data_IF_552992929061
#
_entry.id   IF_552992929061
#
_cell.length_a   1.000
_cell.length_b   1.000
_cell.length_c   1.000
_cell.angle_alpha   90.00
_cell.angle_beta   90.00
_cell.angle_gamma   90.00
#
_symmetry.space_group_name_H-M   'P 1'
#
loop_
_entity.id
_entity.type
_entity.pdbx_description
1 polymer ?
#
# COMPACT_ATOMS: atom_id res chain seq x y z
N UNK A 1 -20.17 7.46 -6.13
CA UNK A 1 -19.51 7.14 -5.07
C UNK A 1 -19.94 6.34 -4.26
N UNK A 2 -21.16 6.21 -4.13
CA UNK A 2 -22.31 5.52 -3.34
C UNK A 2 -22.53 4.46 -4.51
N UNK A 3 -22.49 3.07 -3.91
CA UNK A 3 -23.38 2.24 -5.10
C UNK A 3 -21.84 1.88 -5.94
N UNK A 4 -20.88 2.39 -6.11
CA UNK A 4 -19.48 1.56 -7.06
C UNK A 4 -18.83 0.48 -6.60
N UNK A 5 -18.76 -0.67 -7.15
CA UNK A 5 -17.86 -1.64 -6.59
C UNK A 5 -16.70 -1.43 -6.29
N UNK A 6 -16.44 -0.60 -6.93
CA UNK A 6 -14.50 0.12 -6.32
C UNK A 6 -14.62 0.99 -5.31
N UNK A 7 -15.79 1.07 -4.91
CA UNK A 7 -16.32 1.96 -3.31
C UNK A 7 -16.02 1.09 -2.31
N UNK A 8 -15.93 -0.12 -2.27
CA UNK A 8 -16.08 -1.31 -1.16
C UNK A 8 -15.17 -2.10 -0.66
N UNK A 9 -14.82 -2.34 0.66
CA UNK A 9 -14.31 -2.31 1.72
C UNK A 9 -14.93 -4.19 1.98
N UNK A 10 -14.16 -5.37 2.23
CA UNK A 10 -14.48 -5.98 2.94
C UNK A 10 -13.63 -6.25 4.50
N UNK A 11 -14.58 -6.40 5.73
CA UNK A 11 -13.94 -6.40 6.86
C UNK A 11 -13.69 -7.49 7.68
N UNK A 12 -12.68 -7.50 7.99
CA UNK A 12 -12.43 -8.98 9.05
C UNK A 12 -12.13 -8.49 10.59
N UNK A 13 -13.44 -8.79 11.09
CA UNK A 13 -12.95 -8.45 12.66
C UNK A 13 -12.49 -9.30 13.73
N UNK A 14 -11.60 -9.21 14.64
CA UNK A 14 -11.58 -10.11 15.62
C UNK A 14 -12.80 -10.50 16.50
N UNK A 15 -12.82 -11.77 16.71
CA UNK A 15 -13.97 -12.44 17.50
C UNK A 15 -14.58 -11.48 19.23
N UNK A 16 -13.51 -10.95 19.76
CA UNK A 16 -13.87 -10.27 20.80
C UNK A 16 -13.85 -8.94 20.98
N UNK A 17 -14.78 -8.51 19.42
CA UNK A 17 -14.28 -7.10 18.93
C UNK A 17 -14.61 -6.01 20.20
N UNK A 18 -14.78 -6.07 21.12
CA UNK A 18 -15.32 -4.59 21.84
C UNK A 18 -14.76 -4.48 23.13
N UNK A 19 -13.68 -5.69 23.55
CA UNK A 19 -12.92 -5.53 25.06
C UNK A 19 -11.88 -4.65 24.90
N UNK A 20 -11.57 -4.58 23.75
CA UNK A 20 -10.42 -3.37 23.86
C UNK A 20 -9.80 -2.75 22.44
N UNK A 21 -9.23 -1.46 21.83
CA UNK A 21 -8.91 -1.54 20.68
C UNK A 21 -8.15 -2.16 19.79
N UNK A 22 -8.30 -2.54 18.63
CA UNK A 22 -7.36 -3.10 17.65
C UNK A 22 -6.71 -2.10 16.73
N UNK A 23 -5.60 -2.68 16.48
CA UNK A 23 -4.76 -2.31 15.31
C UNK A 23 -5.38 -2.74 14.19
N UNK A 24 -4.98 -1.66 12.99
CA UNK A 24 -5.36 -2.18 11.72
C UNK A 24 -4.54 -2.38 10.93
N UNK A 25 -4.90 -3.56 9.81
CA UNK A 25 -4.10 -3.99 8.61
C UNK A 25 -4.85 -3.29 7.44
N UNK A 26 -4.91 -2.65 6.55
CA UNK A 26 -5.27 -2.21 5.45
C UNK A 26 -4.33 -3.04 4.34
N UNK A 27 -5.23 -3.87 3.11
CA UNK A 27 -4.46 -4.89 2.33
C UNK A 27 -5.42 -4.61 0.33
N UNK A 28 -3.77 -4.16 -0.38
CA UNK A 28 -4.44 -3.31 -1.04
C UNK A 28 -4.00 -4.32 -2.52
N UNK A 29 -5.06 -4.85 -3.10
CA UNK A 29 -4.53 -5.74 -4.28
C UNK A 29 -3.76 -5.09 -5.56
N UNK A 30 -3.04 -5.97 -5.93
CA UNK A 30 -2.09 -5.51 -7.04
C UNK A 30 -2.89 -5.76 -8.20
N UNK A 31 -2.40 -6.36 -9.51
CA UNK A 31 -3.62 -5.91 -11.28
C UNK A 31 -2.70 -4.37 -12.04
N UNK A 32 -1.91 -4.02 -11.39
CA UNK A 32 -1.24 -2.77 -12.70
C UNK A 32 -2.02 -1.64 -12.88
N UNK A 33 -3.17 -1.62 -11.71
CA UNK A 33 -3.83 -0.38 -11.37
C UNK A 33 -5.31 -0.30 -12.64
N UNK A 34 -5.32 -1.39 -13.69
CA UNK A 34 -6.04 -2.12 -14.23
C UNK A 34 -7.41 -2.97 -14.27
N UNK A 35 -6.86 -4.14 -13.50
CA UNK A 35 -7.62 -5.21 -12.86
C UNK A 35 -7.36 -5.37 -11.28
N UNK A 36 -7.62 -6.50 -10.62
CA UNK A 36 -7.22 -7.02 -9.51
C UNK A 36 -8.72 -6.82 -8.43
N UNK A 37 -8.68 -7.67 -7.56
CA UNK A 37 -10.43 -7.07 -6.49
C UNK A 37 -10.04 -8.15 -5.17
N UNK A 38 -10.10 -7.09 -4.18
CA UNK A 38 -9.96 -7.32 -2.80
C UNK A 38 -10.00 -8.95 -2.34
N UNK A 39 -11.23 -9.77 -3.10
CA UNK A 39 -11.77 -11.01 -2.47
C UNK A 39 -10.49 -12.09 -3.09
N UNK A 40 -9.66 -11.48 -4.12
CA UNK A 40 -8.71 -12.75 -4.32
C UNK A 40 -7.58 -13.07 -3.77
N UNK A 41 -7.50 -14.21 -3.98
CA UNK A 41 -6.48 -15.15 -3.53
C UNK A 41 -5.57 -14.53 -1.68
N UNK A 42 -4.90 -14.10 -1.60
CA UNK A 42 -4.18 -13.46 -0.38
C UNK A 42 -4.71 -12.21 0.31
N UNK A 43 -5.45 -11.39 -0.87
CA UNK A 43 -5.86 -10.15 -0.25
C UNK A 43 -7.57 -10.36 0.45
N UNK A 44 -8.04 -11.95 0.24
CA UNK A 44 -9.00 -12.55 1.11
C UNK A 44 -8.37 -13.58 2.20
N UNK A 45 -7.37 -13.90 2.10
CA UNK A 45 -6.73 -15.00 2.93
C UNK A 45 -6.15 -14.83 4.15
N UNK A 46 -5.77 -13.59 4.02
CA UNK A 46 -4.22 -13.42 5.31
C UNK A 46 -5.30 -11.83 5.81
N UNK A 47 -6.16 -10.95 5.39
CA UNK A 47 -6.59 -10.37 6.49
C UNK A 47 -7.84 -11.15 7.78
N UNK A 48 -8.01 -12.66 6.67
CA UNK A 48 -9.01 -13.28 7.39
C UNK A 48 -7.94 -13.95 8.74
N UNK A 49 -6.83 -14.42 8.30
CA UNK A 49 -5.59 -14.84 9.44
C UNK A 49 -5.31 -13.58 10.48
N UNK A 50 -5.14 -12.49 9.91
CA UNK A 50 -4.59 -11.37 10.79
C UNK A 50 -5.85 -10.69 11.78
N UNK A 51 -6.92 -10.90 11.35
CA UNK A 51 -8.23 -10.80 12.08
C UNK A 51 -8.58 -12.03 13.20
N UNK A 52 -7.70 -13.53 13.33
CA UNK A 52 -8.01 -14.18 13.84
C UNK A 52 -7.13 -14.09 15.06
N UNK A 53 -5.96 -12.68 14.98
CA UNK A 53 -4.89 -12.47 15.71
C UNK A 53 -5.35 -11.42 16.20
N UNK A 54 -6.00 -11.03 16.27
CA UNK A 54 -6.48 -9.62 16.96
C UNK A 54 -6.11 -8.06 16.53
N UNK A 55 -6.67 -7.98 15.18
CA UNK A 55 -6.25 -7.22 13.87
C UNK A 55 -7.65 -6.53 14.01
N UNK A 56 -8.00 -5.23 13.63
CA UNK A 56 -9.15 -5.35 12.47
C UNK A 56 -8.61 -5.08 11.18
N UNK A 57 -8.74 -6.04 10.20
CA UNK A 57 -8.30 -5.92 8.65
C UNK A 57 -9.35 -5.39 7.60
N UNK A 58 -8.89 -4.74 6.69
CA UNK A 58 -9.76 -4.34 5.52
C UNK A 58 -9.10 -4.67 4.53
N UNK A 59 -9.59 -5.54 3.57
CA UNK A 59 -9.39 -5.81 2.26
C UNK A 59 -10.43 -4.36 1.25
N UNK A 60 -9.30 -3.84 0.33
CA UNK A 60 -10.28 -2.90 -0.05
C UNK A 60 -9.75 -3.04 -1.77
N UNK A 61 -11.01 -2.31 -2.39
CA UNK A 61 -10.98 -2.03 -3.72
C UNK A 61 -10.43 -0.22 -3.83
N UNK A 62 -10.37 -0.20 -5.49
CA UNK A 62 -9.75 1.31 -5.62
C UNK A 62 -10.80 1.34 -6.79
N UNK A 63 -10.94 2.65 -7.58
CA UNK A 63 -11.23 2.92 -9.25
C UNK A 63 -9.76 2.17 -9.80
N UNK A 64 -9.92 1.93 -10.88
CA UNK A 64 -9.32 1.34 -11.94
C UNK A 64 -8.76 2.16 -12.96
N UNK A 65 -7.57 2.22 -13.75
CA UNK A 65 -7.38 2.98 -14.51
C UNK A 65 -8.47 3.04 -16.35
N UNK A 66 -9.74 2.53 -16.10
CA UNK A 66 -10.59 2.52 -16.73
C UNK A 66 -11.75 3.88 -16.31
N UNK A 67 -11.46 4.12 -15.25
CA UNK A 67 -12.76 4.84 -14.44
C UNK A 67 -11.76 5.88 -14.20
N UNK A 68 -10.61 6.20 -13.98
CA UNK A 68 -10.08 7.47 -13.23
C UNK A 68 -8.36 7.31 -13.63
N UNK A 69 -7.88 8.19 -12.80
CA UNK A 69 -6.09 7.74 -12.82
C UNK A 69 -5.10 7.34 -12.35
N UNK A 70 -4.04 7.05 -11.89
CA UNK A 70 -3.37 6.38 -10.81
C UNK A 70 -3.51 7.43 -9.24
N UNK A 71 -3.94 8.82 -9.77
CA UNK A 71 -3.96 9.71 -8.78
C UNK A 71 -5.51 9.33 -7.78
N UNK A 72 -6.54 8.62 -8.87
CA UNK A 72 -7.78 8.26 -8.05
C UNK A 72 -7.49 7.03 -7.38
N UNK A 73 -6.89 5.69 -7.77
CA UNK A 73 -6.44 4.64 -7.48
C UNK A 73 -5.88 5.02 -5.39
N UNK A 74 -4.88 6.33 -5.86
CA UNK A 74 -3.93 6.80 -4.10
C UNK A 74 -5.39 7.02 -3.71
N UNK A 75 -6.36 8.17 -4.32
CA UNK A 75 -6.86 8.83 -3.03
C UNK A 75 -8.43 8.22 -2.96
N UNK A 76 -8.58 6.91 -3.45
CA UNK A 76 -9.56 6.17 -2.90
C UNK A 76 -8.78 5.29 -1.69
N UNK A 77 -7.42 5.12 -1.97
CA UNK A 77 -7.18 3.85 -0.70
C UNK A 77 -7.00 5.12 0.43
N UNK A 78 -6.50 6.42 0.31
CA UNK A 78 -6.41 7.46 0.99
C UNK A 78 -8.02 7.41 1.74
N UNK A 79 -9.19 7.60 1.10
CA UNK A 79 -10.58 7.74 1.34
C UNK A 79 -10.72 6.49 2.41
N UNK A 80 -10.45 5.19 2.24
CA UNK A 80 -10.80 3.63 3.04
C UNK A 80 -10.30 4.26 4.25
N UNK A 81 -8.96 4.44 4.31
CA UNK A 81 -8.49 4.83 5.85
C UNK A 81 -9.08 5.63 6.55
N UNK A 82 -9.46 6.78 5.91
CA UNK A 82 -9.89 7.98 6.37
C UNK A 82 -11.50 7.17 7.30
N UNK A 83 -12.02 6.44 6.03
CA UNK A 83 -13.55 5.83 6.79
C UNK A 83 -13.21 5.08 7.79
N UNK A 84 -12.04 4.21 7.69
CA UNK A 84 -11.79 3.04 9.05
C UNK A 84 -11.43 4.10 10.63
N UNK A 85 -10.78 5.16 10.27
CA UNK A 85 -10.69 6.04 11.35
C UNK A 85 -12.16 6.81 11.83
N UNK A 86 -12.91 7.01 11.09
CA UNK A 86 -14.20 7.54 11.35
C UNK A 86 -14.98 6.88 12.06
N UNK A 87 -14.83 5.10 11.67
CA UNK A 87 -15.47 4.62 12.28
C UNK A 87 -15.04 3.51 13.53
N UNK A 88 -13.76 4.11 13.98
CA UNK A 88 -13.04 3.83 14.68
C UNK A 88 -14.02 3.51 16.24
N UNK A 89 -14.53 4.15 16.49
CA UNK A 89 -15.64 3.72 17.93
C UNK A 89 -16.41 2.35 17.72
N UNK A 90 -16.96 2.50 16.72
CA UNK A 90 -18.06 1.05 16.23
C UNK A 90 -17.07 -0.31 15.93
N UNK A 91 -15.99 0.32 15.39
CA UNK A 91 -15.17 -0.69 14.58
C UNK A 91 -13.80 -1.49 15.75
N UNK A 92 -13.83 -0.64 17.06
CA UNK A 92 -12.84 -0.71 18.11
C UNK A 92 -11.57 -0.83 17.36
N UNK A 93 -11.65 0.37 16.87
CA UNK A 93 -10.07 0.51 16.24
C UNK A 93 -9.09 1.35 17.34
N UNK A 94 -7.87 1.09 16.92
CA UNK A 94 -6.68 2.04 17.55
C UNK A 94 -6.41 3.04 16.58
N UNK A 95 -6.78 4.25 16.69
CA UNK A 95 -6.51 5.08 15.54
C UNK A 95 -5.11 5.25 15.24
N UNK A 96 -4.43 5.23 16.17
CA UNK A 96 -2.71 5.31 16.23
C UNK A 96 -2.12 4.31 15.26
N UNK A 97 -2.63 3.22 15.25
CA UNK A 97 -1.69 1.83 14.94
C UNK A 97 -2.25 1.13 13.82
N UNK A 98 -2.07 2.09 12.65
CA UNK A 98 -2.39 1.93 11.06
C UNK A 98 -1.18 1.26 10.45
N UNK A 99 -1.76 0.00 9.63
CA UNK A 99 -0.46 -0.67 8.75
C UNK A 99 -1.22 -1.00 7.67
N UNK A 100 -0.55 -1.08 6.87
CA UNK A 100 -0.70 -1.47 5.31
C UNK A 100 -0.17 -2.17 4.21
N UNK A 101 -0.47 -3.57 4.02
CA UNK A 101 0.15 -4.63 2.93
C UNK A 101 -0.33 -4.26 1.42
N UNK A 102 0.67 -4.17 0.69
CA UNK A 102 0.49 -4.79 -1.01
C UNK A 102 1.50 -5.38 -1.55
N UNK A 103 1.04 -5.87 -2.94
CA UNK A 103 1.50 -6.53 -3.92
C UNK A 103 1.31 -5.33 -5.36
N UNK A 104 2.58 -5.26 -5.74
CA UNK A 104 2.83 -4.90 -7.10
C UNK A 104 2.07 -3.16 -7.48
N UNK A 105 0.81 -3.17 -8.23
CA UNK A 105 -0.01 -2.12 -7.72
C UNK A 105 -0.39 -1.77 -6.69
N UNK A 106 -0.83 -2.55 -5.64
CA UNK A 106 -1.31 -2.35 -4.24
C UNK A 106 0.05 -2.60 -3.61
N UNK A 107 1.17 -2.50 -4.04
CA UNK A 107 2.61 -2.03 -2.61
C UNK A 107 2.55 -1.11 -3.06
N UNK A 108 2.72 -0.03 -4.55
CA UNK A 108 2.89 1.05 -4.82
C UNK A 108 1.87 2.01 -4.14
N UNK A 109 0.22 1.50 -3.79
CA UNK A 109 -0.31 2.55 -2.88
C UNK A 109 -0.37 2.72 -1.86
N UNK A 110 -0.06 1.81 -1.48
CA UNK A 110 0.61 1.12 0.52
C UNK A 110 1.56 2.18 0.54
N UNK A 111 2.75 1.87 -0.14
CA UNK A 111 4.03 3.15 -0.22
C UNK A 111 3.47 4.76 -0.29
N UNK A 112 2.41 4.94 -1.03
CA UNK A 112 2.06 6.09 -0.97
C UNK A 112 1.00 6.82 0.03
N UNK A 113 0.50 5.54 0.80
CA UNK A 113 -0.27 6.18 2.24
C UNK A 113 0.76 6.21 3.06
N UNK A 114 1.90 5.12 3.08
CA UNK A 114 2.90 5.79 4.08
C UNK A 114 3.47 6.76 3.78
N UNK A 115 3.64 7.30 2.75
CA UNK A 115 4.96 8.50 2.41
C UNK A 115 4.37 10.16 2.26
N UNK A 116 3.55 9.60 1.44
CA UNK A 116 2.47 10.84 1.19
C UNK A 116 1.78 11.45 2.12
N UNK A 117 2.03 12.92 2.51
CA UNK A 117 1.27 13.84 3.85
C UNK A 117 -0.29 14.05 2.90
N UNK A 118 -0.81 14.88 3.61
CA UNK A 118 -2.40 15.15 3.28
C UNK A 118 -1.95 16.96 2.70
N UNK A 119 -0.88 17.35 2.64
CA UNK A 119 -0.67 18.79 2.31
C UNK A 119 0.09 18.25 0.31
N UNK A 120 -0.50 17.25 0.33
CA UNK A 120 0.78 16.70 -1.08
C UNK A 120 -0.38 16.87 -2.39
N UNK A 121 -1.39 17.55 -2.11
CA UNK A 121 -3.25 17.46 -2.87
C UNK A 121 -3.29 16.33 -3.20
N UNK A 122 -3.03 14.80 -2.48
CA UNK A 122 -3.11 13.15 -2.92
C UNK A 122 -4.23 12.57 -2.02
N UNK A 123 -5.10 13.81 -0.82
CA UNK A 123 -5.91 13.20 -0.81
C UNK A 123 -7.86 12.90 -1.21
N UNK A 124 -7.79 13.52 -2.64
CA UNK A 124 -8.62 13.67 -3.40
C UNK A 124 -10.03 14.50 -2.29
N UNK A 125 -11.00 14.14 -2.80
CA UNK A 125 -12.59 14.79 -2.56
C UNK A 125 -13.35 13.41 -2.08
N UNK A 126 -12.87 12.77 -1.95
CA UNK A 126 -13.58 11.64 -1.02
C UNK A 126 -14.21 11.87 0.47
N UNK A 127 -15.24 11.37 1.36
CA UNK A 127 -15.69 11.84 2.77
C UNK A 127 -14.30 12.01 3.56
N UNK A 128 -14.74 12.55 4.57
CA UNK A 128 -13.58 11.86 6.10
C UNK A 128 -12.59 12.87 5.99
N UNK A 129 -12.58 13.68 5.70
CA UNK A 129 -11.15 14.79 5.09
C UNK A 129 -10.56 15.18 6.62
N UNK A 130 -11.51 15.13 7.55
CA UNK A 130 -10.97 15.63 8.86
C UNK A 130 -10.22 14.50 9.47
N UNK A 131 -10.43 13.42 9.10
CA UNK A 131 -9.65 12.03 9.56
C UNK A 131 -7.92 12.08 8.70
N UNK A 132 -6.92 11.47 9.28
CA UNK A 132 -5.80 11.48 8.80
C UNK A 132 -5.85 10.35 7.71
N UNK A 133 -5.28 10.17 6.95
CA UNK A 133 -5.36 8.78 6.07
C UNK A 133 -3.95 8.13 6.11
N UNK A 134 -3.01 8.75 6.88
CA UNK A 134 -1.21 8.14 6.99
C UNK A 134 -1.62 6.97 7.69
N UNK A 135 -0.44 5.91 7.27
CA UNK A 135 -0.40 4.74 7.63
C UNK A 135 1.03 4.45 8.37
N UNK A 136 1.09 4.01 9.62
CA UNK A 136 2.32 3.97 10.72
C UNK A 136 3.08 2.95 10.42
N UNK A 137 2.51 1.85 9.82
CA UNK A 137 3.34 0.33 9.34
C UNK A 137 3.00 0.18 8.02
N UNK A 138 4.66 0.21 7.07
CA UNK A 138 4.39 -0.20 5.51
C UNK A 138 5.06 -1.44 5.01
N UNK A 139 3.64 -2.47 4.52
CA UNK A 139 4.54 -3.97 3.91
C UNK A 139 4.38 -3.68 2.63
N UNK A 140 5.19 -3.87 1.45
CA UNK A 140 5.54 -3.69 0.42
C UNK A 140 5.88 -4.70 -0.37
N UNK A 141 5.25 -5.68 -1.21
CA UNK A 141 6.59 -6.37 -2.45
C UNK A 141 5.95 -5.57 -3.58
N UNK A 142 7.08 -5.96 -4.50
CA UNK A 142 7.47 -6.03 -5.81
C UNK A 142 6.76 -4.21 -6.56
N UNK A 143 7.35 -3.56 -5.34
CA UNK A 143 6.90 -2.09 -5.35
C UNK A 143 7.20 -0.90 -6.72
N UNK A 144 6.26 -0.47 -7.46
CA UNK A 144 6.65 0.61 -8.38
C UNK A 144 7.26 1.96 -7.42
N UNK A 145 7.86 2.77 -7.72
CA UNK A 145 8.50 3.18 -6.70
C UNK A 145 8.99 4.84 -7.27
N UNK A 146 9.32 4.60 -8.84
CA UNK A 146 9.51 5.89 -9.91
C UNK A 146 9.21 5.71 -11.28
N UNK A 147 8.06 6.17 -11.09
CA UNK A 147 7.45 6.40 -12.77
C UNK A 147 8.31 7.35 -13.08
N UNK A 148 9.48 8.10 -13.33
CA UNK A 148 10.29 8.61 -13.87
C UNK A 148 11.20 8.18 -14.99
N UNK A 149 11.43 7.27 -13.93
CA UNK A 149 12.72 5.41 -14.71
C UNK A 149 12.02 5.10 -15.33
N UNK A 150 10.56 4.66 -15.93
CA UNK A 150 10.08 4.51 -17.02
C UNK A 150 9.84 4.57 -18.62
N UNK A 151 11.09 4.03 -19.00
CA UNK A 151 11.08 4.65 -20.23
C UNK A 151 10.53 4.73 -21.39
N UNK A 152 11.18 5.86 -22.68
CA UNK A 152 10.34 6.16 -23.94
C UNK A 152 9.26 5.29 -24.10
N UNK A 153 9.89 3.78 -24.31
CA UNK A 153 8.86 3.21 -24.65
C UNK A 153 7.34 2.75 -23.45
N UNK A 154 7.62 2.88 -22.38
CA UNK A 154 6.30 3.07 -21.61
C UNK A 154 5.81 4.11 -21.48
N UNK A 155 6.05 5.24 -21.86
CA UNK A 155 5.84 6.67 -22.44
C UNK A 155 5.28 6.61 -23.64
N UNK A 156 6.02 6.21 -24.51
CA UNK A 156 5.99 6.43 -25.81
C UNK A 156 4.60 5.02 -26.23
N UNK A 157 4.39 3.87 -25.13
CA UNK A 157 3.23 2.38 -25.47
C UNK A 157 1.87 3.34 -25.73
N UNK A 158 1.58 4.16 -25.72
CA UNK A 158 0.51 5.08 -26.49
C UNK A 158 -0.63 4.74 -24.81
N UNK A 159 -1.75 4.49 -25.68
CA UNK A 159 -2.71 4.66 -24.63
C UNK A 159 -2.38 4.06 -22.98
N UNK A 160 -1.26 3.17 -22.87
CA UNK A 160 -0.81 3.01 -21.57
C UNK A 160 -0.55 4.11 -20.50
N UNK A 161 0.19 5.05 -20.87
CA UNK A 161 0.80 5.59 -19.44
C UNK A 161 -0.49 7.30 -19.80
N UNK A 162 -0.84 7.47 -20.92
CA UNK A 162 -2.09 8.07 -21.22
C UNK A 162 -3.24 7.11 -19.96
N UNK A 163 -3.35 6.30 -20.08
CA UNK A 163 -4.32 5.78 -18.93
C UNK A 163 -4.17 6.08 -17.76
N UNK A 164 -2.89 5.85 -17.31
CA UNK A 164 -2.15 6.00 -15.70
C UNK A 164 -1.94 6.81 -15.35
N UNK A 165 -1.80 7.83 -16.26
CA UNK A 165 -1.02 9.28 -15.79
C UNK A 165 -2.56 10.39 -15.92
N UNK A 166 -2.74 10.36 -17.39
CA UNK A 166 -3.50 11.55 -18.07
C UNK A 166 -2.92 11.93 -19.83
N UNK A 167 -3.52 12.72 -20.10
CA UNK A 167 -3.18 12.90 -21.31
C UNK A 167 -2.45 14.38 -21.01
N UNK A 168 -2.72 14.58 -19.94
CA UNK A 168 -2.02 16.76 -19.64
C UNK A 168 -1.33 16.22 -18.72
N UNK A 169 -0.20 17.37 -18.38
CA UNK A 169 0.95 17.07 -17.19
C UNK A 169 1.30 15.48 -16.88
N UNK A 170 1.48 14.58 -18.06
CA UNK A 170 2.14 13.16 -17.22
C UNK A 170 3.13 13.35 -16.52
N UNK A 171 4.16 14.00 -16.94
CA UNK A 171 5.34 14.02 -16.04
C UNK A 171 4.96 14.62 -14.46
N UNK A 172 4.50 15.79 -14.24
CA UNK A 172 4.01 15.93 -12.98
C UNK A 172 2.96 14.92 -11.86
N UNK A 173 2.10 14.22 -13.37
CA UNK A 173 1.47 12.86 -12.39
C UNK A 173 3.05 11.64 -12.22
N UNK A 174 3.15 11.89 -13.00
CA UNK A 174 4.03 10.85 -12.78
C UNK A 174 4.92 10.63 -11.57
N UNK A 175 5.78 12.04 -11.29
CA UNK A 175 6.33 12.87 -10.02
C UNK A 175 5.35 12.62 -8.35
N UNK A 176 4.01 13.06 -8.77
CA UNK A 176 3.10 12.99 -7.94
C UNK A 176 2.60 11.66 -7.54
N UNK A 177 2.62 11.05 -8.24
CA UNK A 177 2.44 9.19 -7.84
C UNK A 177 3.71 8.50 -7.61
N UNK A 178 4.59 9.03 -7.37
CA UNK A 178 6.01 8.10 -7.62
C UNK A 178 6.62 8.71 -5.46
N UNK A 179 6.58 6.99 -5.13
CA UNK A 179 6.65 7.18 -3.72
C UNK A 179 8.13 7.14 -3.74
N UNK A 180 9.04 7.55 -4.10
CA UNK A 180 10.24 8.07 -4.04
C UNK A 180 10.66 9.74 -3.72
N UNK A 181 9.34 10.10 -3.99
CA UNK A 181 9.09 12.34 -4.15
C UNK A 181 9.34 12.09 -2.30
N UNK A 182 8.79 11.16 -1.56
CA UNK A 182 8.23 12.10 -0.04
C UNK A 182 9.03 11.18 0.59
N UNK A 183 10.08 10.67 0.59
CA UNK A 183 11.33 10.10 1.43
C UNK A 183 11.68 10.82 2.30
N UNK A 184 11.66 10.85 3.64
CA UNK A 184 12.17 11.85 4.76
C UNK A 184 13.24 11.03 5.30
N UNK A 185 13.49 11.57 6.55
CA UNK A 185 14.07 10.91 8.09
C UNK A 185 12.91 10.64 8.83
N UNK A 186 11.38 11.31 8.62
CA UNK A 186 10.69 10.89 9.55
C UNK A 186 9.32 9.66 8.71
N UNK A 187 10.05 9.41 7.70
CA UNK A 187 9.11 7.76 6.69
C UNK A 187 9.14 7.14 8.24
N UNK A 188 7.70 6.29 8.03
CA UNK A 188 7.30 5.24 8.92
C UNK A 188 8.37 4.07 8.50
N UNK A 189 7.94 3.06 9.64
CA UNK A 189 8.60 1.95 9.28
C UNK A 189 8.24 1.16 8.29
N UNK A 190 9.41 0.49 7.22
CA UNK A 190 8.96 -0.04 6.82
C UNK A 190 9.55 -1.72 6.16
N UNK A 191 8.66 -2.92 5.56
CA UNK A 191 8.95 -3.90 5.42
C UNK A 191 8.97 -4.04 3.55
N UNK A 192 10.02 -4.12 2.95
CA UNK A 192 10.17 -4.45 1.31
C UNK A 192 10.34 -5.97 1.28
N UNK A 193 9.78 -6.21 -0.13
CA UNK A 193 9.98 -7.70 -0.38
C UNK A 193 10.46 -7.58 -1.92
N UNK A 194 11.21 -7.85 -2.55
CA UNK A 194 11.52 -7.84 -3.82
C UNK A 194 12.20 -9.16 -4.61
N UNK A 195 11.76 -9.86 -4.95
CA UNK A 195 12.82 -10.60 -6.41
C UNK A 195 13.96 -10.41 -7.33
N UNK A 196 15.02 -10.58 -6.87
CA UNK A 196 15.54 -9.89 -8.12
C UNK A 196 15.38 -10.74 -9.57
N UNK A 197 14.71 -11.71 -9.86
CA UNK A 197 14.25 -12.12 -11.48
C UNK A 197 12.98 -11.90 -11.59
N UNK A 198 12.69 -10.65 -11.04
CA UNK A 198 11.35 -9.57 -11.59
C UNK A 198 11.61 -9.07 -12.86
N UNK A 199 10.67 -9.59 -13.71
CA UNK A 199 10.59 -9.36 -15.02
C UNK A 199 9.51 -7.85 -15.54
N UNK A 200 8.48 -8.39 -14.32
CA UNK A 200 7.55 -6.99 -14.26
C UNK A 200 8.06 -5.61 -13.51
N UNK A 201 8.17 -5.85 -12.25
CA UNK A 201 8.56 -4.69 -12.31
C UNK A 201 10.01 -4.71 -11.35
N UNK A 202 11.36 -4.12 -12.49
CA UNK A 202 12.50 -4.12 -12.05
C UNK A 202 13.15 -4.02 -10.54
N UNK A 203 13.53 -4.98 -9.72
CA UNK A 203 14.31 -5.37 -8.50
C UNK A 203 14.66 -3.26 -8.52
N UNK A 204 15.43 -3.45 -9.51
CA UNK A 204 16.22 -1.42 -8.67
C UNK A 204 14.98 -0.57 -8.47
N UNK A 205 13.77 -0.65 -8.60
CA UNK A 205 12.90 0.33 -8.28
C UNK A 205 12.96 -0.02 -6.67
N UNK A 206 13.04 -1.04 -6.04
CA UNK A 206 12.93 -1.39 -4.50
C UNK A 206 14.52 -1.07 -4.14
N UNK A 207 15.58 -1.23 -4.71
CA UNK A 207 16.91 -1.49 -4.33
C UNK A 207 17.45 0.66 -4.40
N UNK A 208 16.59 1.36 -5.41
CA UNK A 208 16.66 2.29 -5.03
C UNK A 208 15.74 3.46 -4.42
N UNK A 209 14.89 2.78 -3.72
CA UNK A 209 14.15 3.59 -2.60
C UNK A 209 14.74 3.11 -1.29
N UNK A 210 15.14 1.58 -1.29
CA UNK A 210 15.85 1.61 -0.14
C UNK A 210 17.37 2.49 0.13
N UNK A 211 17.85 2.12 -0.29
CA UNK A 211 19.20 3.81 -1.24
C UNK A 211 18.62 5.03 -0.65
N UNK A 212 17.82 5.22 -0.59
CA UNK A 212 17.29 6.29 -0.45
C UNK A 212 16.53 7.20 0.80
N UNK A 213 15.53 5.96 1.14
CA UNK A 213 16.03 5.92 2.84
C UNK A 213 16.81 6.11 3.65
N UNK A 214 18.26 5.17 3.36
CA UNK A 214 19.10 5.04 4.09
C UNK A 214 19.90 6.99 3.52
N UNK A 215 19.53 7.28 2.65
CA UNK A 215 20.42 8.84 2.23
C UNK A 215 19.58 9.78 3.10
N UNK A 216 18.24 9.42 3.11
CA UNK A 216 17.36 10.71 4.22
C UNK A 216 17.84 10.04 5.62
N UNK A 217 18.23 9.11 6.35
CA UNK A 217 18.50 8.35 7.36
C UNK A 217 17.39 7.65 8.46
N UNK A 218 16.05 7.62 6.96
CA UNK A 218 15.37 6.83 7.93
C UNK A 218 15.75 5.43 8.35
N UNK A 219 15.07 5.30 10.04
CA UNK A 219 15.32 4.38 10.77
C UNK A 219 15.21 3.39 10.91
N UNK A 220 14.06 2.71 10.13
CA UNK A 220 13.31 0.98 10.71
C UNK A 220 12.64 0.95 8.89
N UNK A 221 13.93 0.33 8.20
CA UNK A 221 13.54 -0.09 6.79
C UNK A 221 14.13 -1.72 6.82
N UNK A 222 13.43 -2.59 6.72
CA UNK A 222 14.14 -3.54 6.29
C UNK A 222 13.70 -4.23 4.95
N UNK A 223 14.69 -4.60 4.15
CA UNK A 223 14.57 -5.04 3.05
C UNK A 223 14.65 -6.64 2.52
N UNK A 224 14.10 -6.97 2.24
CA UNK A 224 13.98 -9.14 1.78
C UNK A 224 14.62 -8.75 0.25
N UNK A 225 15.25 -8.84 -0.08
CA UNK A 225 15.68 -9.00 -1.56
C UNK A 225 16.14 -10.68 -1.50
N UNK A 226 14.88 -10.90 -2.28
CA UNK A 226 15.49 -12.33 -2.61
C UNK A 226 16.17 -12.62 -3.87
N UNK A 227 17.12 -13.51 -4.01
CA UNK A 227 17.57 -13.96 -5.19
C UNK A 227 17.12 -14.85 -5.93
N UNK A 228 17.03 -15.11 -7.04
CA UNK A 228 16.60 -15.78 -8.16
C UNK A 228 14.75 -15.62 -7.81
N UNK A 229 13.77 -15.12 -6.91
CA UNK A 229 12.53 -14.84 -6.97
C UNK A 229 12.18 -14.20 -8.01
N UNK A 230 10.57 -14.38 -8.62
CA UNK A 230 10.33 -13.39 -9.50
C UNK A 230 8.95 -12.51 -9.10
N UNK A 231 8.30 -11.83 -9.60
CA UNK A 231 7.51 -10.97 -9.29
C UNK A 231 6.04 -11.46 -8.38
N UNK A 232 5.77 -12.99 -7.72
CA UNK A 232 5.15 -13.70 -6.96
C UNK A 232 6.10 -13.62 -6.06
N UNK A 233 6.91 -12.96 -5.46
CA UNK A 233 8.06 -13.35 -4.59
C UNK A 233 7.24 -13.68 -3.00
N UNK A 234 6.30 -12.70 -2.96
CA UNK A 234 5.71 -12.95 -1.49
C UNK A 234 4.88 -13.82 -1.31
N UNK A 235 4.56 -14.93 -2.59
CA UNK A 235 3.71 -16.28 -1.94
C UNK A 235 4.56 -16.95 -2.65
N UNK A 236 5.82 -16.74 -3.48
CA UNK A 236 6.93 -17.77 -3.80
C UNK A 236 7.36 -18.46 -2.51
N UNK A 237 8.12 -17.32 -2.11
CA UNK A 237 8.74 -17.52 -0.66
C UNK A 237 7.76 -17.17 0.84
N UNK A 238 6.55 -17.98 0.54
CA UNK A 238 6.05 -17.28 1.85
C UNK A 238 6.48 -18.30 3.10
N UNK A 239 7.60 -18.96 3.47
CA UNK A 239 8.09 -19.88 4.60
C UNK A 239 8.72 -18.78 5.24
N UNK A 240 9.08 -17.16 4.25
CA UNK A 240 9.91 -16.59 4.90
C UNK A 240 9.31 -15.60 4.82
N UNK A 241 8.54 -14.80 3.75
CA UNK A 241 7.66 -13.50 3.68
C UNK A 241 6.74 -13.32 4.86
N UNK A 242 5.66 -14.58 5.37
CA UNK A 242 4.55 -14.32 5.98
C UNK A 242 5.30 -14.47 7.14
N UNK A 243 6.31 -14.99 7.85
CA UNK A 243 6.92 -14.97 9.14
C UNK A 243 7.55 -13.32 9.48
N UNK A 244 7.94 -12.68 8.13
CA UNK A 244 8.66 -11.75 8.57
C UNK A 244 7.63 -10.68 8.35
N UNK A 245 6.42 -10.47 7.71
CA UNK A 245 5.10 -9.61 7.27
C UNK A 245 4.78 -9.96 8.85
N UNK A 246 4.22 -11.02 9.43
CA UNK A 246 3.95 -10.56 11.07
C UNK A 246 4.73 -10.01 12.07
N UNK A 247 6.37 -10.47 11.92
CA UNK A 247 6.86 -10.07 13.05
C UNK A 247 6.91 -8.61 13.05
N UNK A 248 6.80 -7.80 11.71
CA UNK A 248 7.06 -6.48 11.57
C UNK A 248 5.94 -5.97 11.45
N UNK A 249 4.37 -6.25 11.51
CA UNK A 249 2.92 -5.38 11.81
C UNK A 249 2.79 -5.94 13.64
N UNK A 250 3.11 -6.69 14.05
CA UNK A 250 3.38 -6.95 15.63
C UNK A 250 3.86 -6.02 16.40
N UNK A 251 5.18 -6.16 15.74
CA UNK A 251 6.33 -5.18 16.38
C UNK A 251 6.02 -3.56 16.08
N UNK A 252 5.29 -2.73 14.88
CA UNK A 252 5.26 -1.89 15.03
C UNK A 252 4.27 -1.03 15.33
N UNK A 253 3.00 -2.45 15.51
CA UNK A 253 1.67 -1.88 15.30
C UNK A 253 0.85 -2.14 17.09
N UNK A 254 1.46 -2.95 17.47
CA UNK A 254 1.32 -3.39 19.12
C UNK A 254 2.82 -3.13 20.04
N UNK A 255 3.78 -2.84 19.74
CA UNK A 255 5.07 -2.69 20.71
C UNK A 255 5.68 -3.95 21.16
N UNK A 256 4.65 -5.44 20.83
CA UNK A 256 5.34 -6.82 21.11
C UNK A 256 6.78 -7.06 21.16
N UNK A 257 7.59 -6.26 20.06
CA UNK A 257 9.23 -6.38 19.88
C UNK A 257 10.06 -5.81 20.65
N UNK A 258 10.16 -5.62 22.18
CA UNK A 258 10.96 -5.88 23.28
C UNK A 258 10.98 -6.79 24.28
#
# INVERSE_FOLDING_TARGET
REGNEKWKLDLMLPKNGKEKLYPVVVFIHGGGWRNGDKSSGVFRDYPLEYASRGYVCASINYRLVDEGTILDCIADCKSAVRWLRAHAEELSIDVNNFGAYGNSAGAHLVAMLGLSSTQDELEGDGPYREYSSAVRAVCCSATPTNFRLWGEEVRSGGGRAAALFGERDTEQVMELASPVTYVTSASPPFLMVHGTADTTVPVQQSDDLHALFHEKNSQDVTYLRIDGAGHGVFRQHASETVPAMREFFDRVLRGDGK
#
